data_IF_884773060764
#
_entry.id   IF_884773060764
#
_cell.length_a   1.000
_cell.length_b   1.000
_cell.length_c   1.000
_cell.angle_alpha   90.00
_cell.angle_beta   90.00
_cell.angle_gamma   90.00
#
_symmetry.space_group_name_H-M   'P 1'
#
loop_
_entity.id
_entity.type
_entity.pdbx_description
1 polymer ?
#
# COMPACT_ATOMS: atom_id res chain seq x y z
N UNK A 1 28.96 -24.39 6.06
CA UNK A 1 29.06 -24.21 4.60
C UNK A 1 28.92 -22.75 4.51
N UNK A 2 29.22 -22.04 3.58
CA UNK A 2 28.73 -21.08 2.83
C UNK A 2 27.48 -21.10 1.80
N UNK A 3 26.95 -20.20 2.05
CA UNK A 3 25.88 -20.25 0.41
C UNK A 3 26.01 -18.74 0.23
N UNK A 4 25.77 -18.68 -1.51
CA UNK A 4 26.34 -17.76 -2.41
C UNK A 4 24.65 -17.18 -2.95
N UNK A 5 24.60 -15.83 -2.75
CA UNK A 5 23.00 -15.44 -2.85
C UNK A 5 23.51 -14.72 -3.77
N UNK A 6 22.79 -13.87 -5.20
CA UNK A 6 23.04 -13.18 -6.04
C UNK A 6 21.68 -12.56 -6.57
N UNK A 7 21.31 -11.09 -6.11
CA UNK A 7 20.34 -10.31 -6.80
C UNK A 7 20.86 -9.47 -7.81
N UNK A 8 20.10 -9.96 -9.21
CA UNK A 8 19.93 -8.72 -10.20
C UNK A 8 18.84 -8.60 -11.02
N UNK A 9 18.93 -7.27 -11.59
CA UNK A 9 18.33 -7.00 -12.96
C UNK A 9 17.70 -7.98 -14.01
N UNK A 10 16.57 -8.12 -14.85
CA UNK A 10 16.28 -9.27 -16.06
C UNK A 10 16.69 -8.22 -16.69
N UNK A 11 17.33 -8.85 -18.18
CA UNK A 11 17.77 -8.39 -19.32
C UNK A 11 16.44 -7.57 -20.15
N UNK A 12 15.62 -8.21 -19.79
CA UNK A 12 14.12 -7.38 -20.01
C UNK A 12 14.10 -5.84 -19.74
N UNK A 13 14.37 -5.80 -18.41
CA UNK A 13 14.58 -4.64 -17.86
C UNK A 13 14.69 -2.99 -18.40
N UNK A 14 15.57 -3.10 -19.01
CA UNK A 14 16.91 -2.08 -19.82
C UNK A 14 17.88 -1.46 -18.86
N UNK A 15 18.23 -2.49 -17.49
CA UNK A 15 19.31 -2.19 -16.90
C UNK A 15 20.35 -2.42 -17.67
N UNK A 16 21.49 -1.93 -17.12
CA UNK A 16 22.90 -2.22 -17.31
C UNK A 16 23.01 -3.44 -16.56
N UNK A 17 22.86 -4.74 -17.12
CA UNK A 17 23.27 -5.83 -17.30
C UNK A 17 24.51 -6.59 -17.86
N UNK A 18 25.39 -7.37 -16.76
CA UNK A 18 26.14 -8.20 -17.55
C UNK A 18 25.57 -9.72 -17.54
N UNK A 19 25.73 -10.24 -18.45
CA UNK A 19 25.21 -11.55 -18.90
C UNK A 19 26.08 -12.83 -17.85
N UNK A 20 25.55 -12.96 -16.99
CA UNK A 20 26.10 -14.49 -16.72
C UNK A 20 26.55 -15.33 -17.99
N UNK A 21 27.68 -16.07 -17.70
CA UNK A 21 28.24 -17.34 -18.65
C UNK A 21 27.36 -18.60 -18.43
N UNK A 22 26.96 -19.13 -19.63
CA UNK A 22 26.10 -20.09 -19.19
C UNK A 22 26.88 -21.11 -18.51
N UNK A 23 27.84 -21.63 -18.11
CA UNK A 23 28.38 -21.96 -16.98
C UNK A 23 28.42 -21.53 -15.21
N UNK A 24 28.54 -20.83 -15.40
CA UNK A 24 27.75 -19.99 -14.39
C UNK A 24 26.61 -20.14 -14.06
N UNK A 25 25.60 -19.98 -14.85
CA UNK A 25 24.18 -19.69 -14.67
C UNK A 25 23.60 -21.29 -14.71
N UNK A 26 24.46 -22.27 -14.81
CA UNK A 26 24.26 -23.66 -14.60
C UNK A 26 24.72 -24.11 -13.25
N UNK A 27 24.99 -23.22 -12.57
CA UNK A 27 25.25 -23.58 -11.19
C UNK A 27 24.95 -22.40 -10.12
N UNK A 28 23.44 -22.13 -10.58
CA UNK A 28 22.50 -21.11 -9.68
C UNK A 28 21.56 -21.80 -9.84
N UNK A 29 20.72 -21.86 -8.60
CA UNK A 29 19.05 -21.94 -8.51
C UNK A 29 18.53 -20.61 -8.60
N UNK A 30 17.59 -20.21 -9.99
CA UNK A 30 16.95 -19.16 -10.53
C UNK A 30 15.62 -19.46 -9.98
N UNK A 31 15.84 -17.94 -9.08
CA UNK A 31 14.12 -17.29 -8.77
C UNK A 31 14.03 -16.43 -8.89
N UNK A 32 12.81 -16.08 -9.23
CA UNK A 32 12.08 -14.64 -10.31
C UNK A 32 11.47 -14.62 -8.77
N UNK A 33 11.76 -13.23 -8.64
CA UNK A 33 11.18 -12.38 -7.56
C UNK A 33 10.19 -11.63 -8.88
N UNK A 34 8.94 -11.26 -7.87
CA UNK A 34 7.59 -10.55 -8.74
C UNK A 34 6.89 -10.15 -7.55
N UNK A 35 6.86 -8.84 -8.00
CA UNK A 35 5.85 -7.42 -6.64
C UNK A 35 4.36 -8.47 -6.64
N UNK A 36 4.52 -8.61 -5.49
CA UNK A 36 3.06 -8.81 -4.88
C UNK A 36 2.44 -7.97 -3.78
N UNK A 37 0.73 -7.36 -4.29
CA UNK A 37 0.07 -6.49 -3.89
C UNK A 37 0.32 -6.49 -2.16
N UNK A 38 -0.24 -7.39 -1.99
CA UNK A 38 -0.99 -8.04 -0.68
C UNK A 38 0.77 -7.98 0.33
N UNK A 39 1.83 -8.46 0.03
CA UNK A 39 3.08 -8.87 0.90
C UNK A 39 3.26 -7.49 0.88
N UNK A 40 3.26 -6.76 0.02
CA UNK A 40 3.79 -5.10 -0.03
C UNK A 40 3.16 -4.62 1.25
N UNK A 41 1.91 -4.27 1.04
CA UNK A 41 0.98 -3.66 1.83
C UNK A 41 1.05 -4.52 3.32
N UNK A 42 0.98 -5.42 3.95
CA UNK A 42 1.64 -6.34 5.21
C UNK A 42 3.03 -5.92 5.57
N UNK A 43 4.05 -5.67 4.50
CA UNK A 43 5.62 -5.32 5.03
C UNK A 43 5.02 -3.66 5.41
N UNK A 44 4.00 -3.10 4.72
CA UNK A 44 4.62 -1.46 4.97
C UNK A 44 3.81 -1.12 6.05
N UNK A 45 2.79 -2.17 6.73
CA UNK A 45 2.24 -1.85 8.01
C UNK A 45 3.12 -2.54 9.05
N UNK A 46 4.27 -2.50 8.93
CA UNK A 46 5.37 -2.66 9.98
C UNK A 46 6.46 -2.19 9.61
N UNK A 47 6.78 -1.06 8.49
CA UNK A 47 7.87 -0.56 8.53
C UNK A 47 7.48 1.12 8.06
N UNK A 48 6.28 1.75 9.16
CA UNK A 48 6.71 2.72 8.83
C UNK A 48 6.58 3.45 7.53
N UNK A 49 5.30 3.19 7.00
CA UNK A 49 4.81 4.07 5.54
C UNK A 49 3.31 4.42 6.47
N UNK A 50 3.41 5.45 5.10
CA UNK A 50 2.22 6.77 5.44
C UNK A 50 0.92 6.09 5.05
N UNK A 51 0.27 5.87 6.80
CA UNK A 51 -0.97 5.27 6.13
C UNK A 51 -1.97 5.98 4.95
N UNK A 52 -1.34 7.45 4.65
CA UNK A 52 -2.67 7.84 3.31
C UNK A 52 -2.07 6.70 1.64
N UNK A 53 -0.45 6.88 2.01
CA UNK A 53 -0.21 5.85 0.93
C UNK A 53 -0.46 4.66 1.17
N UNK A 54 -0.30 3.83 2.04
CA UNK A 54 -0.62 2.47 2.48
C UNK A 54 -2.34 2.34 1.72
N UNK A 55 -3.07 3.16 2.62
CA UNK A 55 -4.94 2.89 1.88
C UNK A 55 -4.82 3.43 0.74
N UNK A 56 -3.76 4.63 -0.31
CA UNK A 56 -4.11 4.47 -1.68
C UNK A 56 -3.54 3.41 -2.48
N UNK A 57 -2.47 3.05 -1.99
CA UNK A 57 -1.91 1.12 -2.87
C UNK A 57 -2.99 0.08 -2.91
N UNK A 58 -3.98 -0.19 -1.62
CA UNK A 58 -5.03 -0.62 -1.14
C UNK A 58 -6.50 -0.21 -2.37
N UNK A 59 -6.61 0.95 -2.54
CA UNK A 59 -7.24 1.14 -3.30
C UNK A 59 -7.65 1.72 -4.35
N UNK A 60 -5.76 1.31 -5.10
CA UNK A 60 -5.17 1.25 -6.37
C UNK A 60 -3.83 0.62 -6.60
N UNK A 61 -4.32 -1.06 -6.32
CA UNK A 61 -3.08 -1.83 -6.13
C UNK A 61 -2.55 -2.07 -7.74
N UNK A 62 -2.87 -1.58 -8.55
CA UNK A 62 -2.52 -1.67 -9.98
C UNK A 62 -0.76 -0.04 -10.19
N UNK A 63 -1.02 0.54 -9.57
CA UNK A 63 -0.26 1.17 -8.93
C UNK A 63 0.80 1.45 -7.69
N UNK A 64 0.91 0.37 -7.63
CA UNK A 64 2.40 -0.08 -6.91
C UNK A 64 2.88 -0.28 -7.47
N UNK A 65 3.01 -1.00 -8.69
CA UNK A 65 4.25 -1.30 -10.06
C UNK A 65 4.00 -1.37 -11.14
N UNK A 66 4.52 0.16 -11.95
CA UNK A 66 3.50 0.54 -12.75
C UNK A 66 4.74 -0.10 -14.32
N UNK A 67 5.47 -1.07 -14.07
CA UNK A 67 6.33 -2.01 -15.19
C UNK A 67 5.87 -3.10 -14.82
N UNK A 68 4.85 -3.63 -14.00
CA UNK A 68 4.28 -4.55 -14.44
C UNK A 68 3.28 -5.12 -15.92
N UNK A 69 3.77 -5.98 -16.74
CA UNK A 69 2.96 -5.76 -17.91
C UNK A 69 1.56 -6.87 -17.56
N UNK A 70 0.53 -5.57 -17.62
CA UNK A 70 -0.50 -6.96 -17.10
C UNK A 70 -0.97 -7.54 -18.59
N UNK A 71 -0.88 -7.28 -19.63
CA UNK A 71 -1.26 -7.92 -20.65
C UNK A 71 -0.37 -7.66 -22.36
N UNK A 72 -0.83 -8.74 -23.44
CA UNK A 72 0.00 -8.47 -24.50
C UNK A 72 -0.60 -7.98 -25.71
N UNK A 73 -1.43 -6.90 -24.81
CA UNK A 73 -1.79 -5.61 -25.57
C UNK A 73 -0.51 -4.64 -26.16
N UNK A 74 -1.21 -4.38 -27.38
CA UNK A 74 -0.12 -2.98 -28.41
C UNK A 74 0.08 -1.96 -27.49
N UNK A 75 -1.30 -1.65 -26.54
CA UNK A 75 -0.95 -0.35 -26.12
C UNK A 75 -0.52 -0.62 -24.71
N UNK A 76 -0.60 -1.69 -24.15
CA UNK A 76 -0.39 -2.30 -22.93
C UNK A 76 1.17 -2.04 -23.15
N UNK A 77 1.85 -2.79 -23.96
CA UNK A 77 3.53 -2.67 -24.65
C UNK A 77 3.79 -1.15 -25.01
N UNK A 78 3.55 -0.56 -25.44
CA UNK A 78 3.53 1.38 -25.68
C UNK A 78 3.28 1.82 -24.38
N UNK A 79 2.40 1.23 -23.38
CA UNK A 79 2.80 2.05 -21.94
C UNK A 79 3.79 1.57 -21.54
N UNK A 80 4.29 0.45 -21.31
CA UNK A 80 5.12 0.12 -20.84
C UNK A 80 6.64 1.02 -21.19
N UNK A 81 6.63 0.90 -22.70
CA UNK A 81 7.64 1.99 -22.91
C UNK A 81 8.11 2.80 -22.83
N UNK A 82 7.04 3.66 -22.68
CA UNK A 82 6.72 5.18 -21.94
C UNK A 82 7.31 5.23 -21.19
N UNK A 83 7.08 4.46 -19.98
CA UNK A 83 7.50 4.63 -18.64
C UNK A 83 9.00 3.96 -18.28
N UNK A 84 9.63 3.27 -19.38
CA UNK A 84 11.20 3.13 -19.27
C UNK A 84 11.90 4.12 -19.71
N UNK A 85 11.06 5.33 -20.52
CA UNK A 85 12.08 6.90 -21.23
C UNK A 85 11.23 7.58 -19.90
N UNK A 86 10.42 7.48 -19.12
CA UNK A 86 9.99 8.59 -18.29
C UNK A 86 11.31 8.76 -17.02
N UNK A 87 10.86 9.94 -16.40
CA UNK A 87 12.17 10.28 -15.15
C UNK A 87 11.87 9.88 -14.01
N UNK A 88 10.30 9.59 -13.59
CA UNK A 88 9.91 9.13 -12.35
C UNK A 88 8.71 8.23 -12.78
N UNK A 89 8.36 7.13 -12.17
CA UNK A 89 7.26 5.75 -11.99
C UNK A 89 7.06 5.37 -11.04
N UNK A 90 6.43 4.94 -10.95
CA UNK A 90 5.77 4.26 -9.32
C UNK A 90 6.26 2.84 -9.88
N UNK A 91 6.63 2.20 -8.57
CA UNK A 91 8.01 0.97 -8.16
C UNK A 91 7.22 0.69 -6.74
N UNK A 92 7.30 -0.26 -6.08
CA UNK A 92 7.05 -0.15 -3.92
C UNK A 92 8.18 0.77 -3.60
N UNK A 93 9.41 1.03 -4.08
CA UNK A 93 10.83 1.26 -3.92
C UNK A 93 10.04 3.04 -3.61
N UNK A 94 9.62 3.78 -4.91
CA UNK A 94 9.32 5.06 -5.19
C UNK A 94 8.21 4.83 -4.24
N UNK A 95 7.40 4.45 -3.84
CA UNK A 95 6.13 4.50 -2.67
C UNK A 95 6.64 4.20 -1.41
N UNK A 96 7.73 3.74 -1.16
CA UNK A 96 8.43 3.83 0.25
C UNK A 96 9.03 5.17 0.16
N UNK A 97 9.41 5.67 -0.87
CA UNK A 97 10.44 7.46 -0.81
C UNK A 97 9.64 8.20 -0.69
N UNK A 98 7.82 7.93 -1.26
CA UNK A 98 6.60 8.99 -1.59
C UNK A 98 6.46 9.22 0.20
N UNK A 99 6.37 7.92 0.90
CA UNK A 99 6.15 7.61 2.68
C UNK A 99 6.43 8.55 3.11
N UNK A 100 7.85 9.04 3.03
CA UNK A 100 8.94 9.77 3.89
C UNK A 100 8.78 10.97 3.17
N UNK A 101 7.80 11.35 1.88
CA UNK A 101 7.76 12.58 2.01
C UNK A 101 6.53 13.29 2.43
N UNK A 102 5.81 12.28 2.02
CA UNK A 102 4.00 12.62 2.23
C UNK A 102 4.55 12.79 3.88
N UNK A 103 5.41 12.23 4.87
CA UNK A 103 5.44 12.03 6.50
C UNK A 103 5.65 13.16 7.10
N UNK A 104 6.42 14.25 6.36
CA UNK A 104 7.31 15.57 6.44
C UNK A 104 5.70 16.98 6.06
N UNK A 105 4.40 16.39 5.72
CA UNK A 105 3.55 17.46 5.43
C UNK A 105 4.28 18.62 4.31
N UNK A 106 4.34 18.60 3.10
CA UNK A 106 5.07 19.25 2.84
C UNK A 106 3.88 19.95 2.21
N UNK A 107 4.10 21.78 1.86
CA UNK A 107 3.12 22.76 1.96
C UNK A 107 2.32 22.38 0.31
N UNK A 108 1.70 22.22 0.32
CA UNK A 108 0.01 22.13 -1.06
C UNK A 108 0.10 22.53 -1.77
N UNK A 109 0.91 23.76 -2.22
CA UNK A 109 1.40 24.27 -3.40
C UNK A 109 3.05 23.74 -4.31
N UNK A 110 3.61 22.98 -3.08
CA UNK A 110 4.49 21.87 -4.13
C UNK A 110 4.39 20.50 -3.85
N UNK A 111 3.23 19.88 -3.24
CA UNK A 111 3.10 18.60 -3.46
C UNK A 111 2.56 17.96 -4.66
N UNK A 112 2.27 18.55 -5.48
CA UNK A 112 2.39 17.95 -6.60
C UNK A 112 3.53 17.96 -7.43
N UNK A 113 4.65 18.72 -7.42
CA UNK A 113 5.71 18.50 -7.70
C UNK A 113 6.72 17.88 -7.53
N UNK A 114 6.69 17.46 -6.21
CA UNK A 114 7.52 16.50 -5.59
C UNK A 114 6.73 15.00 -5.46
N UNK A 115 5.32 14.74 -5.35
CA UNK A 115 4.92 13.51 -6.04
C UNK A 115 4.84 12.57 -7.15
N UNK A 116 5.07 13.93 -7.87
CA UNK A 116 5.36 13.62 -9.63
C UNK A 116 7.11 13.03 -9.90
N UNK A 117 7.66 14.03 -9.31
CA UNK A 117 9.21 13.15 -9.27
C UNK A 117 9.50 12.16 -8.68
N UNK A 118 8.94 12.04 -7.81
CA UNK A 118 8.73 10.52 -7.34
C UNK A 118 8.36 9.25 -8.20
N UNK A 119 6.91 9.18 -7.66
CA UNK A 119 6.02 8.60 -8.57
C UNK A 119 5.63 8.36 -10.19
N UNK A 120 5.86 9.36 -10.65
CA UNK A 120 5.30 10.42 -12.15
C UNK A 120 4.00 10.80 -12.00
N UNK A 121 3.70 11.49 -13.13
CA UNK A 121 2.16 12.53 -13.17
C UNK A 121 1.04 11.99 -12.57
N UNK A 122 1.36 10.90 -13.96
CA UNK A 122 -0.07 9.90 -13.76
C UNK A 122 -0.69 9.46 -12.09
N UNK A 123 0.41 9.05 -11.52
CA UNK A 123 0.17 8.39 -10.18
C UNK A 123 0.18 9.50 -9.31
N UNK A 124 1.16 10.33 -9.36
CA UNK A 124 0.72 11.85 -8.38
C UNK A 124 -0.54 11.93 -8.49
N UNK A 125 -1.15 12.51 -9.70
CA UNK A 125 -2.36 12.88 -9.90
C UNK A 125 -3.76 12.24 -9.04
N UNK A 126 -3.54 10.75 -9.42
CA UNK A 126 -4.28 10.21 -8.49
C UNK A 126 -4.47 9.80 -7.44
N UNK A 127 -2.76 10.03 -7.17
CA UNK A 127 -2.52 10.52 -5.20
C UNK A 127 -3.18 11.33 -4.84
N UNK A 128 -2.89 12.51 -5.19
CA UNK A 128 -3.69 13.98 -4.99
C UNK A 128 -4.91 13.55 -4.92
N UNK A 129 -5.91 13.38 -5.95
CA UNK A 129 -6.99 13.10 -6.05
C UNK A 129 -7.95 11.86 -4.57
N UNK A 130 -7.18 11.08 -4.68
CA UNK A 130 -6.88 10.29 -2.94
C UNK A 130 -6.72 11.21 -1.82
N UNK A 131 -5.87 12.15 -1.65
CA UNK A 131 -5.28 12.54 -0.91
C UNK A 131 -6.77 13.60 0.08
N UNK A 132 -7.41 13.78 -0.96
CA UNK A 132 -8.55 14.30 -0.85
C UNK A 132 -9.49 13.91 0.17
N UNK A 133 -9.67 12.64 -0.09
CA UNK A 133 -10.85 11.76 0.51
C UNK A 133 -9.99 11.66 1.83
N UNK A 134 -9.13 11.52 1.99
CA UNK A 134 -8.49 10.94 3.63
C UNK A 134 -8.20 12.81 4.10
N UNK A 135 -8.19 13.36 3.81
CA UNK A 135 -7.63 14.92 4.17
C UNK A 135 -9.68 15.53 5.11
N UNK A 136 -10.82 14.89 3.87
CA UNK A 136 -11.91 15.21 4.58
C UNK A 136 -12.62 14.05 5.17
N UNK A 137 -11.93 12.90 5.82
CA UNK A 137 -12.51 12.37 6.90
C UNK A 137 -12.95 13.05 7.83
N UNK A 138 -14.16 12.60 8.69
CA UNK A 138 -14.40 12.84 10.20
C UNK A 138 -13.66 12.69 10.89
N UNK A 139 -13.05 12.87 11.88
CA UNK A 139 -12.61 12.73 13.48
C UNK A 139 -12.60 11.24 13.61
N UNK A 140 -11.51 10.76 13.71
CA UNK A 140 -11.33 9.26 13.83
C UNK A 140 -11.69 9.28 15.50
N UNK A 141 -11.45 9.88 16.22
CA UNK A 141 -11.61 9.65 17.68
C UNK A 141 -12.48 10.16 18.11
N UNK A 142 -13.32 11.09 17.40
CA UNK A 142 -14.51 11.23 17.31
C UNK A 142 -16.01 10.26 17.29
N UNK A 143 -15.80 9.46 15.56
CA UNK A 143 -16.04 8.78 15.50
C UNK A 143 -15.90 6.81 16.81
N UNK A 144 -14.46 7.25 16.89
CA UNK A 144 -14.42 5.99 17.81
C UNK A 144 -15.26 6.64 19.42
N UNK A 145 -15.59 7.40 19.60
CA UNK A 145 -16.47 7.76 21.03
C UNK A 145 -17.63 7.35 20.79
N UNK A 146 -18.27 7.37 19.62
CA UNK A 146 -19.50 6.92 19.44
C UNK A 146 -20.11 5.88 17.84
N UNK A 147 -19.37 4.91 17.86
CA UNK A 147 -19.14 3.96 17.05
C UNK A 147 -20.53 3.51 16.29
N UNK A 148 -21.69 3.30 17.37
CA UNK A 148 -22.89 2.83 16.64
C UNK A 148 -23.67 4.03 16.04
N UNK A 149 -23.12 5.08 16.22
CA UNK A 149 -24.08 6.60 15.47
C UNK A 149 -23.02 7.23 14.41
N UNK A 150 -21.84 6.67 14.69
CA UNK A 150 -20.82 7.88 13.43
C UNK A 150 -21.56 6.71 11.81
N UNK A 151 -21.93 7.85 10.77
CA UNK A 151 -22.28 7.43 9.77
C UNK A 151 -20.56 6.51 8.95
N UNK A 152 -21.48 5.52 8.08
CA UNK A 152 -20.38 4.49 7.80
C UNK A 152 -20.46 5.08 6.18
N UNK A 153 -19.45 5.73 5.69
CA UNK A 153 -19.48 5.64 4.15
C UNK A 153 -19.91 4.97 2.47
N UNK A 154 -20.29 5.15 1.75
CA UNK A 154 -20.45 4.34 1.00
C UNK A 154 -19.20 4.35 0.13
N UNK A 155 -18.81 5.69 -0.54
CA UNK A 155 -17.40 5.58 -1.56
C UNK A 155 -16.08 4.68 -0.79
N UNK A 156 -15.91 3.85 -2.27
CA UNK A 156 -14.74 3.19 -1.93
C UNK A 156 -13.50 3.75 -1.19
N UNK A 157 -12.98 4.64 -1.93
CA UNK A 157 -12.06 5.46 -1.22
C UNK A 157 -11.70 5.73 -0.36
N UNK A 158 -13.34 6.25 0.42
CA UNK A 158 -13.53 6.65 1.60
C UNK A 158 -13.22 5.42 2.56
N UNK A 159 -13.96 4.60 2.74
CA UNK A 159 -13.78 3.20 3.05
C UNK A 159 -12.25 2.94 2.97
N UNK A 160 -11.45 2.98 2.35
CA UNK A 160 -10.07 2.01 2.53
C UNK A 160 -9.33 3.35 3.14
N UNK A 161 -9.54 4.88 3.14
CA UNK A 161 -8.76 5.77 3.71
C UNK A 161 -9.28 5.38 5.39
N UNK A 162 -10.50 5.28 5.66
CA UNK A 162 -11.06 5.06 7.16
C UNK A 162 -10.37 3.75 7.49
N UNK A 163 -10.54 2.76 6.73
CA UNK A 163 -9.69 1.73 7.76
C UNK A 163 -8.62 1.60 7.45
N UNK A 164 -7.69 1.98 6.88
CA UNK A 164 -6.64 2.14 7.14
C UNK A 164 -6.05 3.26 8.56
N UNK A 165 -7.11 4.27 8.63
CA UNK A 165 -6.76 5.11 9.64
C UNK A 165 -7.27 5.14 11.11
N UNK A 166 -8.47 4.14 11.08
CA UNK A 166 -8.97 3.50 12.33
C UNK A 166 -8.07 1.98 12.66
N UNK A 167 -7.11 1.01 12.03
CA UNK A 167 -6.15 0.28 12.23
C UNK A 167 -4.92 0.98 12.43
N UNK A 168 -4.48 2.39 12.11
CA UNK A 168 -3.74 2.91 12.70
C UNK A 168 -3.45 3.46 13.88
N UNK A 169 -4.97 3.73 14.24
CA UNK A 169 -5.66 4.02 15.89
C UNK A 169 -6.00 2.79 16.84
N UNK A 170 -5.95 1.71 16.34
CA UNK A 170 -6.47 0.57 16.92
C UNK A 170 -5.51 0.82 18.24
N UNK A 171 -5.68 0.33 19.48
CA UNK A 171 -5.20 0.29 20.62
C UNK A 171 -5.92 -0.64 21.32
N UNK A 172 -5.02 -1.70 22.53
CA UNK A 172 -6.30 -2.77 23.59
C UNK A 172 -7.38 -2.03 24.18
N UNK A 173 -7.14 -0.54 24.49
CA UNK A 173 -8.48 -0.15 25.21
C UNK A 173 -9.51 1.01 24.37
N UNK A 174 -9.42 0.25 22.94
CA UNK A 174 -10.38 1.24 22.03
C UNK A 174 -11.10 -0.45 20.90
N UNK A 175 -9.71 -1.12 21.33
CA UNK A 175 -10.73 -2.05 19.68
C UNK A 175 -12.34 -2.61 20.19
N UNK A 176 -12.60 -2.82 20.90
CA UNK A 176 -14.41 -2.90 21.21
C UNK A 176 -14.97 -1.95 20.52
N UNK A 177 -14.26 -0.44 20.49
CA UNK A 177 -15.18 0.10 19.05
C UNK A 177 -15.00 0.17 17.98
N UNK A 178 -13.65 0.02 17.83
CA UNK A 178 -13.11 -0.56 16.28
C UNK A 178 -13.97 -1.40 15.75
N UNK A 179 -13.75 -2.80 16.35
CA UNK A 179 -14.70 -3.84 15.84
C UNK A 179 -16.32 -3.13 15.77
N UNK A 180 -16.94 -3.02 16.67
CA UNK A 180 -18.06 -2.40 16.40
C UNK A 180 -18.62 -1.99 15.55
N UNK A 181 -17.55 -0.54 15.27
CA UNK A 181 -18.16 0.37 13.81
C UNK A 181 -17.80 -0.44 13.09
N UNK A 182 -16.45 -1.56 12.81
CA UNK A 182 -16.00 -2.21 11.89
C UNK A 182 -17.02 -3.11 11.17
N UNK A 183 -18.13 -3.75 12.13
CA UNK A 183 -19.07 -4.56 12.25
C UNK A 183 -20.04 -3.73 11.49
N UNK A 184 -20.22 -2.58 11.03
CA UNK A 184 -21.50 -1.50 10.59
C UNK A 184 -21.14 -1.64 8.89
N UNK A 185 -19.72 -1.56 8.67
CA UNK A 185 -19.36 -1.65 7.29
C UNK A 185 -19.51 -3.17 6.65
N UNK A 186 -18.99 -2.51 4.95
CA UNK A 186 -19.00 -4.09 4.09
C UNK A 186 -17.86 -4.80 4.54
N UNK A 187 -18.51 -6.08 4.25
CA UNK A 187 -17.46 -7.09 4.95
C UNK A 187 -16.08 -7.22 4.61
N UNK A 188 -16.00 -6.89 3.42
CA UNK A 188 -14.61 -6.79 2.94
C UNK A 188 -13.91 -5.57 3.46
N UNK A 189 -14.14 -4.61 3.94
CA UNK A 189 -13.52 -3.36 5.09
C UNK A 189 -13.61 -3.92 6.41
N UNK A 190 -14.55 -4.86 7.12
CA UNK A 190 -14.45 -5.44 8.22
C UNK A 190 -13.08 -6.32 8.23
N UNK A 191 -13.13 -6.74 7.79
CA UNK A 191 -11.74 -8.23 7.28
C UNK A 191 -10.08 -7.29 7.52
N UNK A 192 -10.47 -6.39 6.56
CA UNK A 192 -9.42 -5.10 6.09
C UNK A 192 -8.76 -4.62 7.62
N UNK A 193 -9.94 -3.47 7.86
CA UNK A 193 -9.60 -2.76 8.94
C UNK A 193 -9.25 -3.71 10.21
N UNK A 194 -9.75 -4.92 10.74
CA UNK A 194 -9.35 -5.41 11.95
C UNK A 194 -7.92 -6.66 11.81
N UNK A 195 -7.58 -6.91 10.49
CA UNK A 195 -6.44 -8.20 10.07
C UNK A 195 -5.16 -7.05 10.39
N UNK A 196 -5.60 -5.30 9.56
CA UNK A 196 -4.20 -4.45 9.79
C UNK A 196 -3.90 -3.84 11.20
N UNK A 197 -5.43 -3.55 12.18
CA UNK A 197 -4.92 -3.48 13.21
C UNK A 197 -4.28 -4.91 14.25
N UNK A 198 -4.48 -6.02 13.71
CA UNK A 198 -3.44 -6.97 14.71
C UNK A 198 -2.19 -6.97 14.13
N UNK A 199 -2.07 -6.84 12.49
CA UNK A 199 -0.86 -7.19 12.17
C UNK A 199 -0.07 -6.33 12.49
N UNK A 200 -0.82 -4.72 12.87
CA UNK A 200 -0.06 -3.78 13.40
C UNK A 200 0.56 -3.72 14.94
N UNK A 201 0.10 -4.09 15.54
CA UNK A 201 -0.02 -4.63 16.99
C UNK A 201 -0.18 -5.67 17.48
N UNK A 202 0.19 -6.89 17.29
CA UNK A 202 -0.27 -8.37 18.10
C UNK A 202 -0.96 -8.17 19.13
N UNK A 203 -0.68 -7.63 20.13
CA UNK A 203 -1.49 -7.50 21.39
C UNK A 203 -2.73 -7.48 21.28
N UNK A 204 -3.20 -6.93 20.46
CA UNK A 204 -5.01 -6.51 19.67
C UNK A 204 -5.50 -7.79 19.29
N UNK A 205 -4.55 -8.99 19.42
CA UNK A 205 -5.35 -10.46 19.34
C UNK A 205 -5.59 -11.12 20.75
N UNK A 206 -5.15 -10.26 21.64
CA UNK A 206 -5.80 -10.95 23.68
C UNK A 206 -7.08 -10.20 23.65
N UNK A 207 -7.76 -9.80 22.50
CA UNK A 207 -8.71 -8.50 23.61
C UNK A 207 -9.81 -9.67 23.09
N UNK A 208 -10.92 -9.58 23.86
CA UNK A 208 -12.21 -10.06 23.82
C UNK A 208 -12.86 -9.69 22.54
N UNK A 209 -12.76 -8.68 22.06
CA UNK A 209 -14.06 -8.03 21.18
C UNK A 209 -13.43 -8.69 19.72
N UNK A 210 -11.71 -8.67 19.46
CA UNK A 210 -10.83 -9.45 18.20
C UNK A 210 -11.21 -11.08 18.49
N UNK A 211 -11.50 -11.50 19.60
CA UNK A 211 -11.93 -13.33 19.49
C UNK A 211 -13.41 -13.34 19.54
N UNK A 212 -14.38 -12.26 19.55
CA UNK A 212 -15.94 -12.76 19.55
C UNK A 212 -15.96 -12.37 18.28
N UNK A 213 -15.10 -11.54 17.64
CA UNK A 213 -15.26 -11.14 16.04
C UNK A 213 -14.68 -12.42 15.01
N UNK A 214 -13.45 -12.64 15.18
CA UNK A 214 -12.78 -13.87 15.04
C UNK A 214 -13.69 -14.89 15.02
N UNK A 215 -14.62 -15.18 15.88
CA UNK A 215 -15.58 -16.56 16.32
C UNK A 215 -16.72 -16.97 14.80
N UNK A 216 -17.07 -15.81 14.41
CA UNK A 216 -18.23 -15.38 13.25
C UNK A 216 -18.18 -15.78 11.97
#
# INVERSE_FOLDING_TARGET
GWAIIAAGNRSTDRSIVNQMSTALKNRFTHLNYEVNNEDWCEWALTHNIAIEVLGFIRFRPMLLNEFEQRNETKEEKERVQRLKDAQAFATPRSWEFMSKVVQQQPSPDIEYELYSGIVGEGCAAEFMGYLKYYRNLPNLDALLMAPDKAKVPEEPAVLYALSTGLAAKATPDNMERVVKYALRMPAEFQVLLVKDAVTRDSALTNTKSFNAWASK
#
